data_IF_332807499851
#
_entry.id   IF_332807499851
#
_cell.length_a   1.000
_cell.length_b   1.000
_cell.length_c   1.000
_cell.angle_alpha   90.00
_cell.angle_beta   90.00
_cell.angle_gamma   90.00
#
_symmetry.space_group_name_H-M   'P 1'
#
loop_
_entity.id
_entity.type
_entity.pdbx_description
1 polymer ?
#
# COMPACT_ATOMS: atom_id res chain seq x y z
N UNK A 1 8.03 8.68 26.00
CA UNK A 1 9.00 7.63 25.81
C UNK A 1 9.45 6.65 24.92
N UNK A 2 8.64 7.00 23.76
CA UNK A 2 9.25 6.25 22.50
C UNK A 2 10.13 7.00 21.74
N UNK A 3 10.41 8.24 22.19
CA UNK A 3 11.51 9.44 21.07
C UNK A 3 12.70 9.31 21.69
N UNK A 4 13.35 8.45 22.76
CA UNK A 4 14.69 8.11 23.70
C UNK A 4 15.17 6.82 22.95
N UNK A 5 14.66 6.18 21.98
CA UNK A 5 14.97 4.76 21.62
C UNK A 5 15.77 4.69 20.68
N UNK A 6 17.21 3.81 20.88
CA UNK A 6 17.84 3.66 20.30
C UNK A 6 17.69 3.18 18.69
N UNK A 7 18.23 3.30 17.70
CA UNK A 7 17.89 3.29 16.43
C UNK A 7 17.60 1.78 16.38
N UNK A 8 18.20 1.06 17.01
CA UNK A 8 17.73 -0.69 16.57
C UNK A 8 16.63 -1.08 17.31
N UNK A 9 15.79 0.09 18.29
CA UNK A 9 14.85 -0.70 18.60
C UNK A 9 13.58 0.56 17.76
N UNK A 10 13.97 1.52 17.13
CA UNK A 10 13.30 2.01 16.53
C UNK A 10 12.89 0.93 15.04
N UNK A 11 14.11 0.44 14.71
CA UNK A 11 13.69 -0.22 13.80
C UNK A 11 13.43 -1.88 13.66
N UNK A 12 13.38 -2.17 15.16
CA UNK A 12 12.31 -3.60 15.53
C UNK A 12 10.70 -2.53 15.49
N UNK A 13 10.80 -1.83 15.97
CA UNK A 13 9.16 -1.23 16.19
C UNK A 13 8.69 -0.95 14.80
N UNK A 14 9.55 -0.59 13.91
CA UNK A 14 8.87 -0.40 12.13
C UNK A 14 8.61 -1.88 11.83
N UNK A 15 9.83 -2.57 12.19
CA UNK A 15 9.37 -3.96 11.35
C UNK A 15 8.51 -4.45 12.11
N UNK A 16 8.13 -4.36 13.18
CA UNK A 16 6.80 -5.27 13.87
C UNK A 16 5.47 -4.26 13.06
N UNK A 17 5.56 -3.57 13.18
CA UNK A 17 4.17 -2.41 12.71
C UNK A 17 4.11 -3.08 10.97
N UNK A 18 5.45 -2.84 9.99
CA UNK A 18 4.84 -2.92 8.60
C UNK A 18 4.54 -4.57 8.84
N UNK A 19 5.15 -5.67 10.02
CA UNK A 19 4.42 -6.98 9.48
C UNK A 19 3.07 -6.89 9.48
N UNK A 20 2.49 -6.09 10.93
CA UNK A 20 1.19 -5.92 11.14
C UNK A 20 -0.04 -5.59 10.38
N UNK A 21 0.59 -4.32 9.38
CA UNK A 21 0.02 -3.50 8.67
C UNK A 21 -0.42 -4.92 7.22
N UNK A 22 0.59 -5.86 7.00
CA UNK A 22 0.82 -6.79 6.43
C UNK A 22 -0.61 -7.74 6.70
N UNK A 23 -0.49 -8.29 7.74
CA UNK A 23 -1.01 -9.30 7.89
C UNK A 23 -2.29 -8.80 8.32
N UNK A 24 -3.05 -7.26 9.23
CA UNK A 24 -4.20 -7.07 9.08
C UNK A 24 -4.57 -6.45 7.65
N UNK A 25 -4.24 -6.47 6.34
CA UNK A 25 -4.22 -6.06 5.16
C UNK A 25 -4.48 -7.47 4.62
N UNK A 26 -3.87 -8.81 5.04
CA UNK A 26 -4.35 -9.80 4.02
C UNK A 26 -5.76 -10.46 4.71
N UNK A 27 -5.98 -9.99 6.36
CA UNK A 27 -7.49 -10.54 6.77
C UNK A 27 -8.53 -9.36 6.53
N UNK A 28 -8.20 -8.52 6.53
CA UNK A 28 -9.21 -7.51 5.75
C UNK A 28 -9.81 -7.55 4.31
N UNK A 29 -8.69 -7.96 3.71
CA UNK A 29 -8.83 -8.51 2.02
C UNK A 29 -10.15 -9.46 1.98
N UNK A 30 -9.89 -10.43 2.15
CA UNK A 30 -10.39 -11.59 2.73
C UNK A 30 -11.57 -11.30 3.56
N UNK A 31 -11.76 -10.78 4.88
CA UNK A 31 -13.13 -10.50 5.49
C UNK A 31 -14.18 -9.50 4.54
N UNK A 32 -13.69 -8.24 3.72
CA UNK A 32 -14.02 -7.57 2.90
C UNK A 32 -14.91 -8.39 1.73
N UNK A 33 -14.39 -9.16 1.27
CA UNK A 33 -14.60 -9.76 -0.29
C UNK A 33 -16.23 -10.60 0.24
N UNK A 34 -16.08 -10.86 1.14
CA UNK A 34 -17.26 -11.88 2.27
C UNK A 34 -18.61 -10.91 2.43
N UNK A 35 -18.19 -9.86 2.72
CA UNK A 35 -19.34 -8.13 3.53
C UNK A 35 -19.56 -8.03 1.98
N UNK A 36 -18.47 -7.20 1.37
CA UNK A 36 -18.91 -6.04 0.22
C UNK A 36 -19.20 -6.75 -0.82
N UNK A 37 -20.20 -5.72 -2.01
CA UNK A 37 -20.67 -6.07 -2.80
C UNK A 37 -20.36 -5.39 -3.78
N UNK A 38 -19.89 -5.35 -5.18
CA UNK A 38 -19.49 -4.44 -6.04
C UNK A 38 -18.42 -3.73 -5.20
N UNK A 39 -18.38 -2.41 -5.74
CA UNK A 39 -17.15 -1.26 -5.39
C UNK A 39 -17.46 -1.01 -3.81
N UNK A 40 -18.49 -1.34 -3.36
CA UNK A 40 -18.61 -0.91 -1.83
C UNK A 40 -17.42 -1.08 -1.34
N UNK A 41 -16.52 -2.05 -1.11
CA UNK A 41 -15.23 -1.96 -0.42
C UNK A 41 -14.32 -0.71 -1.11
N UNK A 42 -14.23 -0.11 -2.22
CA UNK A 42 -13.47 0.78 -2.69
C UNK A 42 -14.45 2.10 -0.98
N UNK A 43 -15.55 2.43 -1.42
CA UNK A 43 -16.60 3.33 -0.73
C UNK A 43 -16.38 3.59 0.43
N UNK A 44 -16.22 2.32 1.44
CA UNK A 44 -15.97 1.88 2.94
C UNK A 44 -14.37 2.34 3.18
N UNK A 45 -13.53 1.88 2.57
CA UNK A 45 -11.89 2.15 2.65
C UNK A 45 -11.78 3.44 2.54
N UNK A 46 -11.86 4.64 1.62
CA UNK A 46 -12.05 5.54 1.71
C UNK A 46 -12.79 6.78 2.93
N UNK A 47 -13.87 6.09 3.33
CA UNK A 47 -14.40 6.73 4.73
C UNK A 47 -13.68 6.05 5.37
N UNK A 48 -13.30 5.11 5.67
CA UNK A 48 -12.85 4.81 6.97
C UNK A 48 -11.03 5.76 7.31
N UNK A 49 -10.59 6.06 5.97
CA UNK A 49 -9.44 6.61 5.85
C UNK A 49 -9.52 8.26 6.11
N UNK A 50 -10.71 8.34 5.85
CA UNK A 50 -11.83 10.02 6.15
C UNK A 50 -11.37 10.32 7.49
N UNK A 51 -11.95 8.85 8.38
CA UNK A 51 -11.96 8.85 9.75
C UNK A 51 -10.63 8.54 10.11
N UNK A 52 -9.56 8.25 10.19
CA UNK A 52 -8.62 8.13 10.04
C UNK A 52 -7.33 9.31 10.51
N UNK A 53 -7.95 10.35 9.64
CA UNK A 53 -6.80 11.98 9.76
C UNK A 53 -7.25 12.27 10.94
N UNK A 54 -8.65 12.66 11.32
CA UNK A 54 -8.53 13.46 12.86
C UNK A 54 -7.97 12.40 14.20
N UNK A 55 -7.86 10.89 13.97
CA UNK A 55 -7.05 10.00 14.87
C UNK A 55 -5.47 10.36 14.71
N UNK A 56 -4.59 10.49 13.33
CA UNK A 56 -3.29 11.29 13.09
C UNK A 56 -3.15 12.10 13.73
N UNK A 57 -4.14 13.42 13.55
CA UNK A 57 -3.87 14.70 13.92
C UNK A 57 -4.07 14.91 15.35
N UNK A 58 -5.12 14.12 16.37
CA UNK A 58 -4.94 13.95 17.78
C UNK A 58 -3.51 13.31 17.72
N UNK A 59 -3.30 12.14 17.61
CA UNK A 59 -1.98 11.64 18.02
C UNK A 59 -0.27 12.14 18.47
N UNK A 60 -0.63 13.62 17.80
CA UNK A 60 0.47 15.08 18.30
C UNK A 60 -0.04 15.29 20.06
N UNK A 61 -0.75 14.67 20.42
CA UNK A 61 -1.23 14.77 21.81
C UNK A 61 -1.31 13.55 22.20
N UNK A 62 -1.62 12.55 22.03
CA UNK A 62 -2.18 11.27 22.50
C UNK A 62 -1.70 10.18 21.93
N UNK A 63 -0.43 9.56 22.09
CA UNK A 63 -0.10 8.49 21.14
C UNK A 63 -1.07 7.45 20.23
N UNK A 64 -1.91 7.15 20.89
CA UNK A 64 -3.12 6.06 20.99
C UNK A 64 -3.83 6.53 19.37
N UNK A 65 -3.69 7.95 19.19
CA UNK A 65 -3.93 8.70 18.03
C UNK A 65 -3.34 7.88 17.01
N UNK A 66 -1.79 8.06 16.98
CA UNK A 66 -1.58 7.23 16.02
C UNK A 66 -1.54 5.76 15.82
N UNK A 67 -1.90 5.17 16.12
CA UNK A 67 -2.14 3.37 16.43
C UNK A 67 -3.75 3.32 16.33
N UNK A 68 -4.79 3.91 16.53
CA UNK A 68 -5.72 3.94 16.20
C UNK A 68 -6.04 4.02 14.19
N UNK A 69 -5.36 5.28 13.99
CA UNK A 69 -4.87 5.78 12.46
C UNK A 69 -4.03 4.90 11.74
N UNK A 70 -3.40 4.00 12.28
CA UNK A 70 -2.59 3.18 11.63
C UNK A 70 -3.30 1.83 11.13
N UNK A 71 -3.86 1.50 12.33
CA UNK A 71 -5.31 0.36 12.41
C UNK A 71 -6.38 0.95 11.34
N UNK A 72 -6.81 1.47 11.17
CA UNK A 72 -8.02 1.55 10.06
C UNK A 72 -7.55 2.10 8.92
N UNK A 73 -6.31 2.56 8.80
CA UNK A 73 -5.56 2.58 7.17
C UNK A 73 -5.48 0.88 6.56
N UNK A 74 -4.95 0.19 7.98
CA UNK A 74 -4.22 -0.89 7.57
C UNK A 74 -5.50 -1.84 7.00
N UNK A 75 -6.52 -1.26 7.97
CA UNK A 75 -8.35 -2.44 7.29
C UNK A 75 -8.22 -1.56 6.23
N UNK A 76 -8.47 -0.30 5.95
CA UNK A 76 -9.20 0.39 4.99
C UNK A 76 -8.48 0.27 3.63
N UNK A 77 -7.04 -0.33 3.66
CA UNK A 77 -6.38 -1.04 2.01
C UNK A 77 -7.00 -2.13 2.10
N UNK A 78 -6.95 -2.99 3.08
CA UNK A 78 -7.99 -4.20 2.32
C UNK A 78 -9.19 -4.05 2.00
N UNK A 79 -9.85 -3.22 2.59
CA UNK A 79 -11.30 -3.07 1.86
C UNK A 79 -11.29 -2.65 0.56
N UNK A 80 -10.50 -1.94 -0.01
CA UNK A 80 -9.86 -1.24 -0.77
C UNK A 80 -9.76 -2.30 -2.52
N UNK A 81 -8.58 -2.66 -1.71
CA UNK A 81 -7.91 -4.60 -2.66
C UNK A 81 -9.11 -5.14 -2.92
N UNK A 82 -10.47 -5.57 -1.92
CA UNK A 82 -11.44 -6.46 -2.60
C UNK A 82 -12.11 -6.21 -3.32
N UNK A 83 -12.80 -5.11 -3.16
CA UNK A 83 -13.33 -4.02 -4.93
C UNK A 83 -12.85 -4.91 -5.87
N UNK A 84 -11.55 -4.54 -5.98
CA UNK A 84 -10.77 -5.34 -7.04
C UNK A 84 -10.88 -6.91 -7.48
N UNK A 85 -11.16 -7.21 -6.41
CA UNK A 85 -10.90 -8.75 -6.48
C UNK A 85 -12.66 -9.23 -7.28
N UNK A 86 -13.70 -8.54 -5.97
CA UNK A 86 -15.07 -8.68 -6.62
C UNK A 86 -15.13 -8.55 -7.78
N UNK A 87 -14.86 -7.10 -8.14
CA UNK A 87 -15.46 -6.86 -9.92
C UNK A 87 -14.33 -7.84 -10.87
N UNK A 88 -13.64 -8.76 -10.34
CA UNK A 88 -12.57 -9.29 -11.01
C UNK A 88 -12.78 -10.72 -11.33
N UNK A 89 -14.24 -11.20 -10.33
CA UNK A 89 -15.19 -12.56 -10.00
C UNK A 89 -13.87 -13.54 -9.36
N UNK A 90 -12.43 -13.02 -9.10
CA UNK A 90 -11.41 -14.02 -8.41
C UNK A 90 -11.61 -14.27 -7.00
N UNK A 91 -11.39 -15.28 -6.95
CA UNK A 91 -11.80 -16.00 -5.57
C UNK A 91 -10.72 -15.83 -4.33
N UNK A 92 -10.59 -15.47 -3.47
CA UNK A 92 -9.37 -14.35 -2.47
C UNK A 92 -9.02 -16.12 -1.89
N UNK A 93 -8.36 -17.18 -1.93
CA UNK A 93 -7.91 -17.85 -0.84
C UNK A 93 -6.56 -17.19 0.35
N UNK A 94 -6.90 -18.11 1.36
CA UNK A 94 -5.35 -17.08 2.40
C UNK A 94 -4.39 -17.80 2.04
N UNK A 95 -4.25 -18.88 1.34
CA UNK A 95 -3.42 -19.40 1.24
C UNK A 95 -2.25 -18.58 -0.15
N UNK A 96 -3.15 -18.17 -1.16
CA UNK A 96 -2.85 -17.57 -1.95
C UNK A 96 -2.11 -16.05 -1.85
N UNK A 97 -2.75 -15.67 -0.33
CA UNK A 97 -2.68 -14.28 -0.46
C UNK A 97 -1.09 -14.12 0.74
N UNK A 98 -1.31 -15.25 1.57
CA UNK A 98 0.18 -15.92 2.45
C UNK A 98 1.29 -15.64 1.19
N UNK A 99 1.27 -16.56 -0.45
CA UNK A 99 1.94 -16.40 -0.75
C UNK A 99 2.50 -15.67 -1.49
N UNK A 100 1.79 -14.33 -1.72
CA UNK A 100 1.92 -13.40 -2.34
C UNK A 100 2.81 -12.42 -1.35
N UNK A 101 2.32 -12.39 -0.31
CA UNK A 101 2.92 -11.35 0.77
C UNK A 101 4.30 -11.52 1.30
N UNK A 102 4.53 -12.82 0.91
CA UNK A 102 6.30 -13.64 1.43
C UNK A 102 7.04 -13.30 0.89
N UNK A 103 7.22 -12.34 -0.06
CA UNK A 103 8.20 -12.05 -1.11
C UNK A 103 8.41 -10.14 -0.25
N UNK A 104 7.37 -9.77 -0.10
CA UNK A 104 7.17 -8.76 0.48
C UNK A 104 7.81 -8.38 1.84
N UNK A 105 7.56 -9.35 2.50
CA UNK A 105 7.69 -9.30 4.00
C UNK A 105 9.17 -9.83 4.37
N UNK A 106 9.85 -10.69 3.44
CA UNK A 106 11.04 -10.84 3.05
C UNK A 106 12.00 -9.47 3.22
N UNK A 107 11.81 -8.96 2.33
CA UNK A 107 12.63 -7.80 2.20
C UNK A 107 12.60 -6.82 2.92
N UNK A 108 10.94 -6.64 3.74
CA UNK A 108 11.60 -5.63 5.13
C UNK A 108 11.87 -6.68 6.45
N UNK A 109 12.20 -7.96 6.44
CA UNK A 109 12.89 -8.64 7.36
C UNK A 109 14.12 -8.93 6.97
N UNK A 110 14.86 -8.43 5.68
CA UNK A 110 16.34 -8.33 5.86
C UNK A 110 16.59 -7.18 5.83
N UNK A 111 15.72 -6.19 5.62
CA UNK A 111 16.32 -4.78 5.93
C UNK A 111 16.56 -4.44 7.70
N UNK A 112 15.50 -5.15 8.18
CA UNK A 112 15.49 -5.30 9.82
C UNK A 112 16.62 -6.28 9.86
N UNK A 113 17.16 -7.08 9.75
CA UNK A 113 18.26 -7.72 10.12
C UNK A 113 19.40 -7.03 9.73
N UNK A 114 19.86 -6.46 8.50
CA UNK A 114 20.67 -5.54 8.00
C UNK A 114 20.93 -4.20 9.08
N UNK A 115 19.94 -3.79 9.68
CA UNK A 115 20.01 -2.51 10.17
C UNK A 115 20.36 -3.15 11.64
N UNK A 116 20.05 -4.26 12.31
CA UNK A 116 20.51 -4.55 13.18
C UNK A 116 21.91 -5.17 13.28
N UNK A 117 22.68 -5.24 12.17
CA UNK A 117 24.34 -5.95 12.08
C UNK A 117 25.07 -5.09 11.87
N UNK A 118 24.54 -3.89 10.92
CA UNK A 118 25.70 -2.70 10.79
C UNK A 118 25.45 -1.68 10.68
N UNK A 119 26.45 -1.22 11.48
CA UNK A 119 26.02 0.37 11.87
C UNK A 119 26.43 1.63 11.11
N UNK A 120 27.30 1.03 10.02
CA UNK A 120 28.02 2.40 9.41
C UNK A 120 27.09 2.56 7.75
N UNK A 121 26.12 1.40 7.57
CA UNK A 121 25.50 1.62 5.69
C UNK A 121 24.49 1.49 5.57
N UNK A 122 23.86 2.11 6.91
CA UNK A 122 22.09 2.54 7.11
C UNK A 122 21.28 2.55 5.98
N UNK A 123 21.92 3.97 5.26
CA UNK A 123 21.25 4.80 3.53
C UNK A 123 21.58 3.72 2.73
N UNK A 124 22.72 3.27 2.54
CA UNK A 124 22.78 2.30 1.53
C UNK A 124 21.53 1.11 1.62
N UNK A 125 22.16 0.57 2.43
CA UNK A 125 20.64 -0.62 3.00
C UNK A 125 19.23 -0.23 2.60
N UNK A 126 18.93 0.81 2.90
CA UNK A 126 17.36 1.36 2.65
C UNK A 126 17.60 1.42 0.70
N UNK A 127 18.37 2.23 0.54
CA UNK A 127 18.18 2.41 -0.65
C UNK A 127 18.35 0.99 -1.75
N UNK A 128 19.20 0.38 -1.67
CA UNK A 128 19.17 -1.15 -2.52
C UNK A 128 18.39 -2.53 -1.75
N UNK A 129 17.59 -1.79 -0.94
CA UNK A 129 16.17 -2.81 -0.72
C UNK A 129 15.21 -2.08 -1.07
N UNK A 130 14.91 -0.68 -1.21
CA UNK A 130 13.91 0.28 -2.33
C UNK A 130 14.27 -0.37 -3.54
N UNK A 131 15.43 -0.26 -4.40
CA UNK A 131 15.31 -0.73 -5.18
C UNK A 131 15.36 -2.38 -6.03
N UNK A 132 15.78 -3.14 -4.84
CA UNK A 132 14.95 -4.77 -5.12
C UNK A 132 13.59 -4.69 -4.92
N UNK A 133 12.84 -3.79 -4.01
CA UNK A 133 11.16 -3.93 -4.06
C UNK A 133 10.96 -3.17 -5.01
N UNK A 134 11.49 -2.50 -5.85
CA UNK A 134 10.93 -1.26 -7.44
C UNK A 134 10.85 -3.01 -8.46
N UNK A 135 11.61 -3.63 -8.15
CA UNK A 135 12.32 -4.62 -9.50
C UNK A 135 11.17 -5.56 -8.92
N UNK A 136 11.12 -6.34 -7.35
CA UNK A 136 9.74 -7.51 -7.20
C UNK A 136 8.27 -6.76 -7.89
N UNK A 137 8.06 -4.99 -7.81
CA UNK A 137 6.93 -4.74 -7.69
C UNK A 137 6.95 -5.02 -9.79
N UNK A 138 7.57 -4.64 -10.51
CA UNK A 138 7.87 -4.57 -11.99
C UNK A 138 7.72 -6.02 -11.90
N UNK A 139 8.12 -6.72 -11.63
CA UNK A 139 8.11 -8.63 -11.83
C UNK A 139 7.02 -9.03 -11.43
N UNK A 140 6.25 -8.57 -10.06
CA UNK A 140 4.93 -8.97 -9.75
C UNK A 140 3.71 -8.74 -11.13
N UNK A 141 3.44 -7.11 -11.27
CA UNK A 141 2.60 -6.34 -12.59
C UNK A 141 3.13 -7.30 -13.56
N UNK A 142 4.24 -7.73 -14.29
CA UNK A 142 4.32 -8.23 -15.66
C UNK A 142 3.71 -9.83 -15.30
N UNK A 143 4.50 -10.38 -14.36
CA UNK A 143 3.44 -11.92 -14.34
C UNK A 143 2.52 -11.80 -13.65
N UNK A 144 1.30 -10.85 -13.31
CA UNK A 144 -0.12 -10.75 -12.82
C UNK A 144 -0.55 -10.60 -14.27
N UNK A 145 -0.13 -9.15 -14.70
CA UNK A 145 -1.01 -9.09 -16.79
C UNK A 145 -0.88 -10.21 -17.59
N UNK A 146 0.38 -11.64 -17.25
CA UNK A 146 0.45 -12.46 -18.29
C UNK A 146 -0.17 -13.36 -17.73
N UNK A 147 -0.26 -13.58 -16.58
CA UNK A 147 -0.80 -14.72 -15.91
C UNK A 147 -1.91 -14.47 -15.54
N UNK A 148 -3.00 -13.78 -14.60
CA UNK A 148 -4.11 -13.38 -14.41
C UNK A 148 -3.75 -13.97 -12.74
N UNK A 149 -3.25 -14.11 -12.78
CA UNK A 149 -2.78 -14.89 -11.16
C UNK A 149 -3.01 -13.81 -10.24
N UNK A 150 -4.15 -14.66 -8.93
CA UNK A 150 -4.16 -14.04 -7.55
C UNK A 150 -3.25 -13.62 -6.90
N UNK A 151 -1.85 -14.40 -6.92
CA UNK A 151 -0.88 -14.50 -6.21
C UNK A 151 -0.11 -13.74 -6.49
N UNK A 152 0.34 -12.71 -7.63
CA UNK A 152 0.98 -12.05 -8.18
C UNK A 152 0.86 -10.61 -7.86
N UNK A 153 -0.87 -10.25 -8.10
CA UNK A 153 -1.68 -9.33 -8.37
C UNK A 153 -1.54 -9.02 -6.48
N UNK A 154 -1.77 -9.58 -5.65
CA UNK A 154 -2.30 -9.56 -4.15
C UNK A 154 -0.40 -9.16 -3.56
N UNK A 155 0.79 -9.83 -4.26
CA UNK A 155 2.31 -9.58 -4.06
C UNK A 155 2.52 -7.94 -4.57
N UNK A 156 1.97 -8.07 -5.89
CA UNK A 156 2.09 -6.22 -6.31
C UNK A 156 1.50 -5.26 -4.86
N UNK A 157 0.48 -5.53 -4.64
CA UNK A 157 0.14 -4.76 -3.28
C UNK A 157 1.06 -4.64 -2.07
N UNK A 158 0.96 -5.84 -2.09
CA UNK A 158 2.28 -6.36 -0.72
C UNK A 158 3.49 -5.32 -0.99
N UNK A 159 4.25 -5.47 -1.52
CA UNK A 159 5.29 -4.70 -2.70
C UNK A 159 5.14 -3.26 -2.57
N UNK A 160 3.53 -2.44 -2.77
CA UNK A 160 3.82 -1.46 -2.57
C UNK A 160 3.78 -0.60 -1.31
N UNK A 161 3.27 -1.86 -0.56
CA UNK A 161 3.23 -1.81 1.56
C UNK A 161 4.18 -1.75 1.88
N UNK A 162 4.67 -2.47 0.89
CA UNK A 162 7.04 -3.05 1.94
C UNK A 162 7.30 -1.32 1.47
N UNK A 163 7.07 -1.23 0.33
CA UNK A 163 7.97 0.34 -0.44
C UNK A 163 7.72 1.23 0.42
N UNK A 164 6.63 1.30 0.74
CA UNK A 164 5.99 2.83 2.16
C UNK A 164 6.87 2.40 3.18
N UNK A 165 7.10 1.09 3.94
CA UNK A 165 7.49 0.70 5.51
C UNK A 165 9.31 1.02 4.67
N UNK A 166 9.91 1.00 3.91
CA UNK A 166 11.61 1.29 3.50
C UNK A 166 11.33 2.43 3.67
N UNK A 167 10.73 3.88 3.58
CA UNK A 167 10.23 4.78 3.07
C UNK A 167 10.45 5.41 4.67
N UNK A 168 9.43 4.76 5.59
CA UNK A 168 9.29 5.02 7.11
C UNK A 168 10.75 4.57 7.96
N UNK A 169 11.10 3.61 7.59
CA UNK A 169 13.18 2.51 8.00
C UNK A 169 14.25 4.08 7.61
N UNK A 170 14.00 4.75 6.29
CA UNK A 170 14.99 5.80 6.10
C UNK A 170 14.72 7.07 7.07
N UNK A 171 12.71 7.71 6.98
CA UNK A 171 12.84 8.58 7.77
C UNK A 171 13.00 8.48 9.20
N UNK A 172 12.56 7.39 9.85
CA UNK A 172 12.85 7.05 11.73
C UNK A 172 14.27 6.99 11.92
N UNK A 173 15.15 6.24 11.01
CA UNK A 173 16.73 6.36 11.53
C UNK A 173 17.36 7.63 11.27
N UNK A 174 16.79 8.68 10.46
CA UNK A 174 17.77 10.08 10.26
C UNK A 174 17.29 10.92 11.04
N UNK A 175 16.17 10.14 11.80
CA UNK A 175 15.51 11.73 12.51
C UNK A 175 15.51 11.02 13.96
N UNK A 176 16.25 11.78 14.80
CA UNK A 176 16.34 11.96 15.51
C UNK A 176 15.16 11.64 16.94
N UNK A 177 14.19 13.26 16.52
CA UNK A 177 13.16 13.95 17.38
C UNK A 177 12.01 13.65 16.99
N UNK A 178 11.47 12.84 16.27
CA UNK A 178 10.46 12.51 15.39
C UNK A 178 9.99 11.39 16.30
N UNK A 179 8.93 11.31 16.60
CA UNK A 179 8.06 10.38 17.00
C UNK A 179 7.51 9.15 16.00
N UNK A 180 8.35 7.73 16.29
CA UNK A 180 8.16 6.72 15.73
C UNK A 180 7.03 6.32 14.98
N UNK A 181 6.09 6.08 15.91
CA UNK A 181 4.82 5.85 15.53
C UNK A 181 3.90 6.63 14.45
N UNK A 182 4.07 8.20 14.74
CA UNK A 182 3.74 9.52 13.56
C UNK A 182 3.84 8.93 12.33
N UNK A 183 5.37 8.13 12.32
CA UNK A 183 6.76 7.89 11.11
C UNK A 183 5.62 7.03 9.87
N UNK A 184 4.81 6.04 11.08
CA UNK A 184 4.07 4.80 11.03
C UNK A 184 3.52 4.95 10.72
N UNK A 185 2.33 5.68 10.85
CA UNK A 185 1.19 6.28 10.43
C UNK A 185 1.08 6.80 9.60
N UNK A 186 2.41 7.49 9.14
CA UNK A 186 2.14 8.42 7.88
C UNK A 186 2.75 7.25 6.90
N UNK A 187 3.59 6.61 7.22
CA UNK A 187 3.89 5.56 6.11
C UNK A 187 2.06 4.92 5.77
N UNK A 188 0.75 4.21 6.87
CA UNK A 188 0.20 3.87 6.49
C UNK A 188 -0.93 4.76 5.56
N UNK A 189 -1.12 5.79 5.99
CA UNK A 189 -1.72 6.85 5.19
C UNK A 189 -0.87 6.59 3.27
N UNK A 190 -0.12 6.58 3.56
CA UNK A 190 1.11 6.29 1.89
C UNK A 190 0.75 5.27 1.21
N UNK A 191 1.11 4.54 2.14
CA UNK A 191 0.20 3.15 1.71
C UNK A 191 -1.08 2.79 1.01
N UNK A 192 -1.71 3.24 1.64
CA UNK A 192 -3.52 3.42 1.55
C UNK A 192 -3.66 4.33 -0.08
N UNK A 193 -3.20 5.29 -0.04
CA UNK A 193 -3.50 6.20 -0.99
C UNK A 193 -2.72 5.59 -2.14
N UNK A 194 -1.71 4.87 -2.59
CA UNK A 194 -1.41 4.46 -3.72
C UNK A 194 -1.75 3.18 -3.80
N UNK A 195 -2.23 2.56 -2.86
CA UNK A 195 -3.44 1.19 -3.31
C UNK A 195 -4.67 1.53 -3.67
N UNK A 196 -4.91 2.61 -3.29
CA UNK A 196 -6.08 3.27 -3.96
C UNK A 196 -6.30 3.49 -5.25
N UNK A 197 -5.21 4.30 -5.18
CA UNK A 197 -5.33 5.09 -6.77
C UNK A 197 -5.27 3.66 -7.70
N UNK A 198 -4.30 2.98 -7.43
CA UNK A 198 -3.77 1.72 -8.67
C UNK A 198 -5.56 1.11 -8.53
N UNK A 199 -5.95 0.60 -7.79
CA UNK A 199 -7.24 0.27 -7.98
C UNK A 199 -8.32 0.69 -8.82
N UNK A 200 -8.23 2.16 -8.36
CA UNK A 200 -9.53 3.15 -8.95
C UNK A 200 -8.97 2.97 -10.32
N UNK A 201 -7.58 3.07 -11.13
CA UNK A 201 -7.17 3.37 -12.35
C UNK A 201 -7.63 1.65 -12.94
N UNK A 202 -7.67 0.51 -11.96
CA UNK A 202 -7.96 -0.59 -12.55
C UNK A 202 -9.16 -0.56 -12.70
N UNK A 203 -9.89 -0.36 -11.66
CA UNK A 203 -11.68 -0.03 -11.84
C UNK A 203 -12.01 0.69 -13.13
N UNK A 204 -11.41 1.69 -13.54
CA UNK A 204 -11.81 2.66 -14.45
C UNK A 204 -11.45 1.97 -15.42
N UNK A 205 -11.23 0.63 -15.62
CA UNK A 205 -10.38 0.07 -17.05
C UNK A 205 -9.74 0.73 -18.00
N UNK A 206 -9.16 1.70 -17.26
CA UNK A 206 -8.08 2.82 -18.34
C UNK A 206 -8.80 4.15 -18.62
N UNK A 207 -9.91 4.28 -18.63
CA UNK A 207 -11.15 5.08 -19.25
C UNK A 207 -10.94 6.44 -18.66
N UNK A 208 -10.09 6.68 -17.22
CA UNK A 208 -9.33 8.05 -16.66
C UNK A 208 -8.57 8.28 -17.98
N UNK A 209 -8.00 7.32 -18.24
CA UNK A 209 -6.52 8.22 -19.59
C UNK A 209 -7.18 8.98 -20.44
N UNK A 210 -7.88 7.71 -21.15
CA UNK A 210 -8.67 8.83 -22.34
C UNK A 210 -9.55 9.71 -22.07
N UNK A 211 -10.24 10.56 -21.06
CA UNK A 211 -10.77 11.42 -20.36
C UNK A 211 -9.60 12.52 -20.45
N UNK A 212 -8.34 12.41 -20.03
CA UNK A 212 -7.28 13.40 -19.94
C UNK A 212 -7.17 13.84 -21.64
N UNK A 213 -6.78 12.59 -22.39
CA UNK A 213 -6.64 12.91 -23.77
C UNK A 213 -7.68 14.04 -24.56
N UNK A 214 -8.99 13.78 -24.10
CA UNK A 214 -10.08 14.57 -24.58
C UNK A 214 -9.86 16.40 -24.04
N UNK A 215 -9.05 16.71 -23.20
CA UNK A 215 -8.84 17.54 -23.15
C UNK A 215 -7.54 18.07 -23.92
N UNK A 216 -6.66 17.94 -24.54
CA UNK A 216 -5.72 18.24 -25.06
C UNK A 216 -6.12 18.15 -26.73
N UNK A 217 -6.83 17.56 -27.65
CA UNK A 217 -7.29 17.81 -28.70
C UNK A 217 -8.63 18.18 -29.21
N UNK A 218 -8.80 19.53 -29.45
CA UNK A 218 -10.25 19.40 -30.36
C UNK A 218 -9.72 18.93 -31.94
N UNK A 219 -10.24 17.79 -32.25
CA UNK A 219 -10.00 17.43 -33.63
C UNK A 219 -11.32 17.35 -34.22
N UNK A 220 -11.45 17.75 -35.44
CA UNK A 220 -12.87 18.41 -36.44
C UNK A 220 -13.25 17.06 -36.90
N UNK A 221 -13.05 16.25 -37.01
CA UNK A 221 -13.04 14.49 -37.85
C UNK A 221 -14.25 14.26 -37.40
N UNK A 222 -15.49 14.09 -37.25
CA UNK A 222 -16.35 13.54 -36.90
C UNK A 222 -17.51 13.87 -38.04
N UNK A 223 -17.01 15.33 -38.50
CA UNK A 223 -18.36 15.60 -39.52
C UNK A 223 -18.70 15.20 -41.08
N UNK A 224 -17.36 14.42 -41.20
CA UNK A 224 -17.45 13.48 -42.77
C UNK A 224 -18.13 12.36 -42.77
N UNK A 225 -18.89 11.93 -41.77
CA UNK A 225 -19.58 10.55 -42.00
C UNK A 225 -20.93 10.31 -42.37
N UNK A 226 -21.83 11.45 -42.50
CA UNK A 226 -23.36 11.40 -42.25
C UNK A 226 -23.81 12.18 -43.79
N UNK A 227 -22.81 12.07 -44.63
CA UNK A 227 -23.88 13.13 -45.59
C UNK A 227 -24.17 11.91 -46.87
N UNK A 228 -23.78 10.89 -46.85
CA UNK A 228 -23.94 9.46 -47.86
C UNK A 228 -24.85 8.49 -46.94
N UNK A 229 -26.11 8.64 -46.89
CA UNK A 229 -27.15 7.70 -46.96
C UNK A 229 -28.64 7.94 -47.25
#
# INVERSE_FOLDING_TARGET
MLNYLNTKAKAFVVFVFSLSFMGIFVLSSLFATQICQKWYGLAIGIVMTIIAIPFHCKGKKVLWGYLASFLINSIASGFVVSAYYIKSERTLDIHNLIIGAIPAAAIVFLVYLMLQSFNKTKKVTIIVAAIINIVLSITTIIFWIMQGNVVFSFGFFCSLISFFYLCVFGITINHDERSVLRDISFGSFGSFIIISVVVIFILSEGEILDGFDGFGGGDDTKKAKRSKM
#
